data_IF_452384292792
#
_entry.id   IF_452384292792
#
_cell.length_a   1.000
_cell.length_b   1.000
_cell.length_c   1.000
_cell.angle_alpha   90.00
_cell.angle_beta   90.00
_cell.angle_gamma   90.00
#
_symmetry.space_group_name_H-M   'P 1'
#
loop_
_entity.id
_entity.type
_entity.pdbx_description
1 polymer ?
#
# COMPACT_ATOMS: atom_id res chain seq x y z
N UNK A 1 -19.24 1.50 14.17
CA UNK A 1 -17.55 2.40 14.37
C UNK A 1 -18.01 3.63 13.74
N UNK A 2 -17.80 4.69 14.30
CA UNK A 2 -17.87 5.99 13.23
C UNK A 2 -16.26 5.58 12.55
N UNK A 3 -16.62 6.11 11.34
CA UNK A 3 -15.42 6.05 10.04
C UNK A 3 -14.29 6.92 10.75
N UNK A 4 -14.72 8.02 11.32
CA UNK A 4 -13.20 8.81 11.75
C UNK A 4 -12.70 9.07 12.74
N UNK A 5 -12.80 7.39 13.36
CA UNK A 5 -12.54 7.08 14.77
C UNK A 5 -11.36 6.29 14.27
N UNK A 6 -11.60 5.56 12.99
CA UNK A 6 -11.07 4.45 12.30
C UNK A 6 -9.40 5.12 11.57
N UNK A 7 -10.18 6.56 11.46
CA UNK A 7 -9.07 7.51 10.18
C UNK A 7 -7.99 7.97 11.35
N UNK A 8 -8.56 8.32 12.24
CA UNK A 8 -8.12 8.88 13.33
C UNK A 8 -6.70 8.17 13.96
N UNK A 9 -7.21 6.92 14.13
CA UNK A 9 -6.28 5.50 14.91
C UNK A 9 -5.33 5.33 13.98
N UNK A 10 -5.83 5.30 12.38
CA UNK A 10 -4.63 5.08 11.29
C UNK A 10 -3.15 5.88 11.13
N UNK A 11 -4.12 7.20 11.35
CA UNK A 11 -3.24 8.80 11.47
C UNK A 11 -2.58 8.70 12.34
N UNK A 12 -2.63 8.14 13.80
CA UNK A 12 -1.84 8.36 14.90
C UNK A 12 -0.66 7.30 14.89
N UNK A 13 -0.90 6.16 14.44
CA UNK A 13 0.09 4.75 14.31
C UNK A 13 0.96 5.38 13.13
N UNK A 14 0.75 5.32 12.07
CA UNK A 14 1.60 6.19 11.02
C UNK A 14 2.07 7.56 11.06
N UNK A 15 1.80 8.31 11.90
CA UNK A 15 2.28 9.63 12.43
C UNK A 15 3.28 8.83 13.49
N UNK A 16 3.57 8.49 14.15
CA UNK A 16 4.56 7.96 14.75
C UNK A 16 5.22 7.35 14.47
N UNK A 17 5.29 6.00 13.49
CA UNK A 17 6.38 5.47 12.44
C UNK A 17 6.96 6.45 11.39
N UNK A 18 6.43 7.50 10.68
CA UNK A 18 6.99 8.40 10.55
C UNK A 18 7.96 9.09 11.00
N UNK A 19 7.92 9.30 12.44
CA UNK A 19 8.40 9.94 13.56
C UNK A 19 9.91 8.96 13.96
N UNK A 20 9.39 7.66 13.95
CA UNK A 20 10.60 6.70 14.83
C UNK A 20 11.71 6.01 13.96
N UNK A 21 10.81 6.64 12.50
CA UNK A 21 11.80 5.77 11.77
C UNK A 21 11.99 4.03 11.75
N UNK A 22 10.57 3.72 12.14
CA UNK A 22 10.25 2.18 11.54
C UNK A 22 10.77 1.10 13.38
N UNK A 23 11.59 2.11 14.10
CA UNK A 23 12.17 0.94 15.40
C UNK A 23 10.21 0.68 16.33
N UNK A 24 9.44 1.51 16.30
CA UNK A 24 8.32 1.41 17.22
C UNK A 24 6.83 0.77 15.89
N UNK A 25 7.26 0.30 15.21
CA UNK A 25 6.55 -0.50 14.19
C UNK A 25 5.15 -1.15 14.90
N UNK A 26 5.71 -2.07 16.23
CA UNK A 26 5.01 -3.37 16.77
C UNK A 26 4.81 -3.62 18.39
N UNK A 27 3.94 -2.92 18.78
CA UNK A 27 3.06 -3.78 19.76
C UNK A 27 2.67 -4.75 19.58
N UNK A 28 3.85 -5.67 20.07
CA UNK A 28 3.88 -7.46 20.28
C UNK A 28 3.04 -8.21 19.47
N UNK A 29 2.01 -7.60 18.22
CA UNK A 29 0.86 -8.55 17.60
C UNK A 29 1.44 -8.65 15.80
N UNK A 30 2.13 -8.33 15.18
CA UNK A 30 2.75 -8.20 13.65
C UNK A 30 3.78 -8.03 13.60
N UNK A 31 4.80 -7.87 13.78
CA UNK A 31 6.00 -7.83 13.50
C UNK A 31 7.07 -8.95 14.55
N UNK A 32 7.74 -9.89 14.02
CA UNK A 32 8.31 -10.54 14.71
C UNK A 32 9.33 -10.00 14.99
N UNK A 33 10.20 -8.80 15.76
CA UNK A 33 10.82 -8.03 16.30
C UNK A 33 12.33 -8.04 14.92
N UNK A 34 11.71 -7.44 13.82
CA UNK A 34 12.84 -7.96 12.90
C UNK A 34 12.83 -6.15 12.45
N UNK A 35 14.29 -6.25 11.64
CA UNK A 35 14.71 -5.01 11.32
C UNK A 35 13.99 -4.58 10.11
N UNK A 36 13.65 -3.37 10.02
CA UNK A 36 12.87 -2.36 8.59
C UNK A 36 13.20 -3.56 6.87
N UNK A 37 14.53 -3.49 7.20
CA UNK A 37 15.06 -4.30 5.93
C UNK A 37 14.54 -5.72 5.56
N UNK A 38 14.88 -6.22 6.88
CA UNK A 38 14.29 -7.56 6.81
C UNK A 38 12.77 -8.17 6.74
N UNK A 39 12.34 -6.78 7.22
CA UNK A 39 10.61 -7.07 7.50
C UNK A 39 9.81 -7.07 5.96
N UNK A 40 11.14 -6.16 5.13
CA UNK A 40 10.66 -5.95 3.57
C UNK A 40 10.66 -6.73 3.13
N UNK A 41 12.21 -7.57 3.08
CA UNK A 41 12.58 -9.00 2.71
C UNK A 41 11.64 -9.95 3.07
N UNK A 42 11.00 -10.10 4.10
CA UNK A 42 10.21 -11.20 4.08
C UNK A 42 8.67 -10.50 3.50
N UNK A 43 8.65 -9.92 3.40
CA UNK A 43 7.19 -9.07 2.34
C UNK A 43 7.68 -9.79 1.42
N UNK A 44 8.33 -9.72 0.59
CA UNK A 44 8.96 -10.36 -1.02
C UNK A 44 9.67 -9.32 -1.77
N UNK A 45 10.31 -7.86 -1.00
CA UNK A 45 11.38 -6.94 -1.91
C UNK A 45 12.28 -7.88 -2.13
N UNK A 46 13.16 -7.54 -3.34
CA UNK A 46 14.54 -8.10 -3.93
C UNK A 46 15.38 -7.76 -2.75
N UNK A 47 16.30 -8.26 -2.30
CA UNK A 47 17.33 -7.29 -1.38
C UNK A 47 18.70 -6.25 -2.21
N UNK A 48 18.74 -6.43 -3.97
CA UNK A 48 19.22 -5.27 -4.38
C UNK A 48 18.08 -4.75 -4.70
N UNK A 49 17.04 -4.53 -4.61
CA UNK A 49 15.57 -3.33 -4.80
C UNK A 49 15.90 -2.48 -3.49
N UNK A 50 16.15 -3.36 -2.38
CA UNK A 50 16.21 -2.62 -1.03
C UNK A 50 17.32 -1.75 -0.95
N UNK A 51 18.58 -2.09 -1.53
CA UNK A 51 19.31 -1.32 -1.53
C UNK A 51 19.86 -0.26 -2.13
N UNK A 52 19.16 -0.21 -3.43
CA UNK A 52 18.73 1.07 -4.64
C UNK A 52 17.67 1.94 -4.31
N UNK A 53 17.04 1.86 -2.88
CA UNK A 53 16.46 2.93 -2.50
C UNK A 53 16.95 4.10 -1.02
N UNK A 54 16.06 4.79 -1.04
CA UNK A 54 16.59 5.51 0.45
C UNK A 54 16.37 4.86 1.61
N UNK A 55 17.43 4.24 2.60
CA UNK A 55 17.67 3.52 3.64
C UNK A 55 15.93 3.98 4.40
N UNK A 56 15.97 4.98 4.87
CA UNK A 56 15.07 6.21 5.80
C UNK A 56 13.47 5.61 5.10
N UNK A 57 13.16 5.27 3.75
CA UNK A 57 12.17 4.99 3.12
C UNK A 57 11.65 3.54 3.70
N UNK A 58 12.06 2.52 3.84
CA UNK A 58 11.75 1.45 4.42
C UNK A 58 11.73 1.21 6.06
N UNK A 59 10.30 1.36 5.91
CA UNK A 59 9.55 1.01 7.26
C UNK A 59 9.32 -0.01 7.65
N UNK A 60 9.20 -1.01 6.88
CA UNK A 60 8.67 -2.27 7.01
C UNK A 60 7.37 -2.72 7.25
N UNK A 61 6.71 -1.94 7.01
CA UNK A 61 5.41 -1.91 7.36
C UNK A 61 4.37 -2.37 6.11
N UNK A 62 4.57 -2.73 4.69
CA UNK A 62 4.18 -3.48 4.15
C UNK A 62 3.63 -5.09 3.86
N UNK A 63 3.19 -5.76 3.32
CA UNK A 63 2.31 -7.16 3.30
C UNK A 63 3.32 -7.94 1.97
N UNK A 64 3.33 -7.20 0.90
CA UNK A 64 4.02 -7.40 -0.15
C UNK A 64 4.72 -6.33 -1.33
N UNK A 65 5.25 -6.60 -2.38
CA UNK A 65 6.05 -6.10 -3.65
C UNK A 65 5.62 -5.74 -4.83
N UNK A 66 4.46 -4.95 -4.72
CA UNK A 66 3.40 -4.89 -5.92
C UNK A 66 4.65 -4.54 -6.93
N UNK A 67 5.35 -3.71 -7.11
CA UNK A 67 5.83 -3.00 -7.77
C UNK A 67 6.74 -3.80 -9.12
N UNK A 68 7.34 -5.24 -8.57
CA UNK A 68 7.65 -6.51 -8.83
C UNK A 68 6.81 -6.87 -9.66
N UNK A 69 5.34 -6.62 -10.01
CA UNK A 69 3.97 -7.52 -10.31
C UNK A 69 3.26 -6.35 -11.73
N UNK A 70 3.68 -4.99 -10.90
CA UNK A 70 3.22 -4.04 -12.05
C UNK A 70 3.61 -3.73 -13.33
N UNK A 71 5.13 -4.70 -13.84
CA UNK A 71 5.58 -4.69 -15.28
C UNK A 71 5.37 -3.12 -15.67
N UNK A 72 6.15 -1.98 -14.72
CA UNK A 72 6.06 -0.32 -14.96
C UNK A 72 6.63 -0.61 -16.25
N UNK A 73 6.90 0.44 -17.67
CA UNK A 73 6.97 0.89 -18.52
C UNK A 73 8.16 2.13 -18.17
N UNK A 74 9.32 2.26 -18.99
CA UNK A 74 9.82 3.52 -19.41
C UNK A 74 8.54 4.67 -19.59
N UNK A 75 8.78 6.10 -19.05
CA UNK A 75 7.89 6.80 -19.24
C UNK A 75 6.31 6.87 -18.78
N UNK A 76 6.01 5.80 -18.10
CA UNK A 76 4.61 5.92 -17.61
C UNK A 76 4.24 6.72 -16.42
N UNK A 77 3.32 6.97 -16.19
CA UNK A 77 3.00 7.77 -14.88
C UNK A 77 2.36 6.66 -14.11
N UNK A 78 2.65 6.89 -12.88
CA UNK A 78 2.69 5.89 -11.65
C UNK A 78 1.86 6.30 -10.22
N UNK A 79 0.86 6.16 -9.88
CA UNK A 79 0.63 6.77 -8.93
C UNK A 79 0.85 5.27 -7.52
N UNK A 80 1.42 5.88 -6.66
CA UNK A 80 1.26 5.02 -5.69
C UNK A 80 0.36 5.36 -4.08
N UNK A 81 -0.43 4.75 -3.80
CA UNK A 81 -1.38 5.36 -2.83
C UNK A 81 -0.84 4.54 -1.35
N UNK A 82 -1.04 5.14 -0.57
CA UNK A 82 -0.60 5.31 1.01
C UNK A 82 0.85 4.88 1.06
N UNK A 83 1.73 5.72 0.52
CA UNK A 83 2.90 5.71 -0.22
C UNK A 83 4.20 5.29 1.30
N UNK A 84 3.61 6.39 2.22
CA UNK A 84 4.33 5.72 3.56
C UNK A 84 5.40 7.46 2.92
N UNK A 85 6.86 6.23 3.68
CA UNK A 85 8.11 7.05 3.08
C UNK A 85 8.54 7.06 2.12
N UNK A 86 8.14 5.88 1.13
CA UNK A 86 8.05 6.17 -0.36
C UNK A 86 9.17 5.32 -0.66
N UNK A 87 9.08 4.01 -0.14
CA UNK A 87 9.60 2.72 -0.98
C UNK A 87 9.35 2.50 -2.27
N UNK A 88 7.55 2.37 -2.17
CA UNK A 88 7.53 1.86 -3.70
C UNK A 88 7.41 2.69 -4.79
N UNK A 89 7.68 4.33 -4.29
CA UNK A 89 7.34 4.91 -5.04
C UNK A 89 8.78 5.41 -5.42
N UNK A 90 10.21 5.07 -4.95
CA UNK A 90 11.38 5.01 -5.46
C UNK A 90 11.61 3.97 -6.17
N UNK A 91 11.47 3.13 -5.93
CA UNK A 91 11.32 1.45 -7.27
C UNK A 91 10.29 2.04 -8.20
N UNK A 92 9.11 2.74 -8.57
CA UNK A 92 8.61 3.16 -9.54
C UNK A 92 9.39 3.76 -10.21
N UNK A 93 9.97 5.15 -9.67
CA UNK A 93 10.89 5.62 -10.37
C UNK A 93 12.11 5.60 -11.02
N UNK A 94 12.81 4.35 -10.96
CA UNK A 94 13.62 4.08 -11.35
C UNK A 94 13.41 3.45 -12.81
N UNK A 95 12.35 2.61 -12.57
CA UNK A 95 11.47 1.62 -13.26
C UNK A 95 10.57 2.38 -14.51
N UNK A 96 9.91 3.77 -14.06
CA UNK A 96 9.63 4.26 -15.48
C UNK A 96 10.70 5.43 -15.97
N UNK A 97 11.72 5.70 -15.14
CA UNK A 97 12.80 6.18 -15.73
C UNK A 97 12.48 7.91 -15.57
N UNK A 98 13.27 8.57 -16.08
CA UNK A 98 13.30 10.36 -16.01
C UNK A 98 12.50 10.88 -16.88
N UNK A 99 12.00 10.18 -17.57
CA UNK A 99 10.71 10.28 -18.70
C UNK A 99 9.06 10.31 -18.19
N UNK A 100 8.84 9.65 -16.84
CA UNK A 100 8.04 8.94 -16.56
C UNK A 100 7.79 9.73 -15.36
N UNK A 101 6.71 9.63 -14.51
CA UNK A 101 6.41 10.57 -13.11
C UNK A 101 5.83 9.49 -12.12
N UNK A 102 6.19 9.28 -10.98
CA UNK A 102 5.49 8.51 -9.99
C UNK A 102 5.26 10.05 -8.67
N UNK A 103 3.52 9.48 -8.58
CA UNK A 103 2.93 10.33 -7.78
C UNK A 103 2.99 9.87 -5.91
N UNK A 104 3.51 9.51 -5.46
CA UNK A 104 3.03 9.61 -3.94
C UNK A 104 1.57 10.05 -2.98
N UNK A 105 0.64 8.89 -3.08
CA UNK A 105 -0.53 9.94 -2.00
C UNK A 105 -0.41 8.94 -0.57
N UNK A 106 -1.01 10.27 0.79
CA UNK A 106 -0.35 9.54 1.58
C UNK A 106 -1.47 10.18 2.52
N UNK A 107 -2.23 10.30 3.16
CA UNK A 107 -2.86 11.32 4.45
C UNK A 107 -2.01 11.79 5.21
N UNK A 108 -0.84 11.14 6.02
CA UNK A 108 0.17 11.55 7.33
C UNK A 108 0.93 12.63 6.98
N UNK A 109 0.56 13.45 7.70
CA UNK A 109 1.84 14.69 6.87
C UNK A 109 3.36 14.24 7.05
N UNK A 110 3.14 13.43 8.56
CA UNK A 110 5.08 12.68 8.87
C UNK A 110 5.37 11.79 7.93
N UNK A 111 4.61 11.32 7.20
CA UNK A 111 4.70 10.21 6.48
C UNK A 111 5.24 11.28 4.94
N UNK A 112 4.41 12.18 4.77
CA UNK A 112 4.86 13.06 3.35
C UNK A 112 6.04 13.63 3.91
N UNK A 113 6.49 14.27 4.71
CA UNK A 113 7.53 14.95 4.95
C UNK A 113 8.76 14.04 4.81
N UNK A 114 8.94 12.77 5.45
CA UNK A 114 9.95 11.86 5.39
C UNK A 114 10.36 11.37 3.99
N UNK A 115 9.29 11.25 3.05
CA UNK A 115 9.03 10.98 1.86
C UNK A 115 9.94 12.01 1.09
N UNK A 116 9.07 13.28 0.94
CA UNK A 116 9.88 14.36 0.82
C UNK A 116 11.21 14.77 0.39
N UNK A 117 11.72 14.44 2.05
CA UNK A 117 13.16 14.49 2.32
C UNK A 117 13.68 13.65 1.85
N UNK A 118 13.75 12.43 1.62
CA UNK A 118 14.41 11.18 0.94
C UNK A 118 14.27 11.52 -0.28
N UNK A 119 13.04 11.82 -1.25
CA UNK A 119 13.31 12.15 -2.40
C UNK A 119 14.49 13.35 -2.60
N UNK A 120 14.59 14.90 -2.35
CA UNK A 120 15.27 15.60 -2.06
C UNK A 120 16.90 15.45 -1.85
N UNK A 121 16.96 14.53 -0.63
CA UNK A 121 18.45 13.79 0.04
C UNK A 121 19.11 12.89 -0.92
N UNK A 122 18.60 12.54 -2.07
CA UNK A 122 18.84 11.03 -2.87
C UNK A 122 18.40 11.63 -4.48
N UNK A 123 17.94 13.00 -4.99
CA UNK A 123 17.90 13.50 -6.13
C UNK A 123 17.00 12.92 -7.14
N UNK A 124 15.74 12.70 -6.32
CA UNK A 124 14.49 11.83 -7.25
C UNK A 124 14.08 13.76 -7.77
N UNK A 125 13.95 13.48 -9.06
CA UNK A 125 13.31 14.42 -10.02
C UNK A 125 11.91 14.41 -10.51
N UNK A 126 11.96 12.97 -10.86
CA UNK A 126 10.57 12.68 -11.31
C UNK A 126 9.28 12.36 -10.43
N UNK A 127 9.40 12.17 -8.84
CA UNK A 127 8.91 12.34 -8.02
C UNK A 127 7.79 13.26 -7.48
N UNK A 128 6.75 13.32 -7.12
CA UNK A 128 5.87 13.72 -6.50
C UNK A 128 4.95 13.51 -5.13
N UNK A 129 5.04 13.88 -4.24
CA UNK A 129 4.18 13.57 -2.61
C UNK A 129 2.93 14.45 -2.42
N UNK A 130 1.73 13.96 -2.27
CA UNK A 130 0.69 14.68 -2.41
C UNK A 130 0.03 14.32 -0.67
N UNK A 131 -1.08 15.07 -0.53
CA UNK A 131 -1.45 14.86 0.74
C UNK A 131 -3.13 14.23 0.27
N UNK A 132 -3.62 13.21 0.49
CA UNK A 132 -4.71 12.62 0.28
C UNK A 132 -5.42 11.53 0.84
N UNK A 133 -6.76 11.64 0.80
CA UNK A 133 -7.44 9.81 1.29
C UNK A 133 -7.85 9.55 0.85
N UNK A 134 -7.41 8.26 0.20
CA UNK A 134 -8.18 6.93 -1.07
C UNK A 134 -9.50 6.81 -0.68
N UNK A 135 -10.09 6.71 -0.01
CA UNK A 135 -11.19 7.10 -0.02
C UNK A 135 -11.98 8.49 0.01
N UNK A 136 -11.36 9.20 -0.42
CA UNK A 136 -12.41 10.42 -0.53
C UNK A 136 -11.79 10.55 -2.47
N UNK A 137 -12.06 11.99 -2.77
CA UNK A 137 -11.13 12.33 -4.32
C UNK A 137 -9.54 12.58 -3.47
N UNK A 138 -9.10 11.50 -4.58
CA UNK A 138 -7.44 11.07 -4.74
C UNK A 138 -7.37 12.52 -5.90
N UNK A 139 -5.88 13.30 -5.06
CA UNK A 139 -6.16 14.57 -5.56
C UNK A 139 -4.68 14.57 -7.20
N UNK A 140 -5.55 13.62 -8.07
CA UNK A 140 -5.24 13.48 -9.43
C UNK A 140 -6.18 13.45 -10.31
N UNK A 141 -6.05 13.64 -11.78
CA UNK A 141 -6.79 13.61 -12.72
C UNK A 141 -7.24 12.51 -13.16
N UNK A 142 -8.55 12.54 -13.72
CA UNK A 142 -9.23 11.33 -14.05
C UNK A 142 -8.87 11.25 -15.38
N UNK A 143 -8.64 9.40 -15.91
CA UNK A 143 -7.63 9.46 -16.75
C UNK A 143 -6.32 9.61 -16.99
N UNK A 144 -5.65 9.74 -16.58
CA UNK A 144 -4.67 10.57 -16.39
C UNK A 144 -3.19 9.52 -16.04
N UNK A 145 -3.58 8.37 -15.84
CA UNK A 145 -2.63 7.65 -14.91
C UNK A 145 -2.32 6.18 -15.53
N UNK A 146 -1.20 5.13 -15.69
CA UNK A 146 -0.88 4.59 -16.52
C UNK A 146 -0.92 3.54 -15.93
N UNK A 147 -0.63 3.57 -14.14
CA UNK A 147 -0.39 2.46 -13.18
C UNK A 147 -0.81 3.23 -11.66
N UNK A 148 -1.96 2.22 -11.05
CA UNK A 148 -2.04 2.61 -9.56
C UNK A 148 -1.56 1.45 -8.57
N UNK A 149 -0.37 1.40 -7.77
CA UNK A 149 -0.22 0.60 -7.06
C UNK A 149 -0.40 0.56 -5.67
N UNK A 150 -0.36 -0.51 -4.42
CA UNK A 150 -0.54 -0.09 -3.39
C UNK A 150 -0.06 -1.29 -2.31
N UNK A 151 0.12 -0.99 -1.38
CA UNK A 151 0.97 -2.23 -0.34
C UNK A 151 0.49 -1.98 0.88
N UNK A 152 -0.85 -2.75 1.39
CA UNK A 152 -1.07 -2.71 2.51
C UNK A 152 -1.84 -1.65 3.16
N UNK A 153 -2.78 -0.66 2.24
CA UNK A 153 -3.17 0.25 2.45
C UNK A 153 -4.96 0.20 2.72
N UNK A 154 -5.58 -0.93 1.53
CA UNK A 154 -6.53 -0.76 1.40
C UNK A 154 -7.84 -1.42 2.49
N UNK A 155 -6.82 -2.36 3.14
CA UNK A 155 -7.54 -2.44 4.64
C UNK A 155 -7.59 -1.81 5.34
N UNK A 156 -6.76 -0.42 5.63
CA UNK A 156 -7.30 0.53 6.05
C UNK A 156 -8.46 1.31 5.90
N UNK A 157 -8.77 1.44 4.70
CA UNK A 157 -9.86 2.05 4.43
C UNK A 157 -11.14 1.39 5.16
N UNK A 158 -12.42 2.20 5.71
CA UNK A 158 -13.71 2.01 6.07
C UNK A 158 -14.98 1.10 4.42
N UNK A 159 -14.46 1.65 3.63
CA UNK A 159 -15.21 1.48 2.35
C UNK A 159 -13.92 1.02 1.01
N UNK A 160 -14.00 -0.49 1.20
CA UNK A 160 -12.94 -0.54 0.18
C UNK A 160 -13.37 -0.20 -1.40
N UNK A 161 -14.75 -0.60 -1.70
CA UNK A 161 -15.04 -0.24 -3.20
C UNK A 161 -15.10 1.02 -3.58
N UNK A 162 -15.10 1.97 -2.34
CA UNK A 162 -15.15 3.60 -3.03
C UNK A 162 -13.51 4.02 -3.03
N UNK A 163 -12.80 3.35 -2.69
CA UNK A 163 -11.16 3.56 -2.42
C UNK A 163 -10.94 2.91 -3.97
N UNK A 164 -11.04 1.70 -4.92
CA UNK A 164 -11.09 1.14 -5.83
C UNK A 164 -11.72 1.92 -7.43
N UNK A 165 -13.22 2.84 -6.88
CA UNK A 165 -13.59 3.56 -8.08
C UNK A 165 -12.92 4.50 -8.14
N UNK A 166 -12.13 5.01 -6.75
CA UNK A 166 -11.40 6.20 -7.11
C UNK A 166 -9.75 6.15 -7.87
N UNK A 167 -9.28 4.52 -7.60
CA UNK A 167 -8.27 4.17 -8.34
C UNK A 167 -8.49 4.26 -9.97
N UNK A 168 -10.07 3.26 -10.46
CA UNK A 168 -10.43 3.38 -11.58
C UNK A 168 -10.88 4.41 -12.35
N UNK A 169 -11.23 6.00 -11.44
CA UNK A 169 -11.32 6.86 -11.93
C UNK A 169 -10.04 8.13 -12.55
N UNK A 170 -8.90 7.30 -11.82
CA UNK A 170 -7.46 7.99 -12.38
C UNK A 170 -7.25 7.09 -13.32
N UNK A 171 -7.30 5.90 -13.44
CA UNK A 171 -6.67 5.22 -14.35
C UNK A 171 -7.11 5.82 -16.27
N UNK A 172 -5.88 5.54 -16.66
CA UNK A 172 -6.49 5.90 -18.14
C UNK A 172 -7.17 4.63 -18.24
N UNK A 173 -7.93 5.11 -19.68
CA UNK A 173 -8.31 3.28 -20.71
C UNK A 173 -7.38 2.14 -20.90
N UNK A 174 -7.61 0.71 -20.27
CA UNK A 174 -6.54 0.19 -20.24
C UNK A 174 -5.70 0.08 -19.41
N UNK A 175 -5.06 1.22 -18.43
CA UNK A 175 -4.54 1.15 -17.35
C UNK A 175 -4.82 0.45 -16.33
N UNK A 176 -3.51 -0.25 -15.19
CA UNK A 176 -3.71 -1.28 -14.18
C UNK A 176 -3.64 -0.92 -13.13
N UNK A 177 -3.99 -1.74 -12.08
CA UNK A 177 -3.59 -1.18 -11.01
C UNK A 177 -3.19 -2.64 -10.31
N UNK A 178 -2.12 -2.57 -9.24
CA UNK A 178 -1.72 -3.84 -8.95
C UNK A 178 -0.99 -3.41 -7.29
N UNK A 179 -2.07 -4.24 -6.38
CA UNK A 179 -1.88 -4.41 -5.07
C UNK A 179 -1.53 -5.27 -4.48
N UNK A 180 -0.89 -5.23 -3.31
CA UNK A 180 -0.49 -6.00 -2.45
C UNK A 180 -1.28 -5.73 -1.03
N UNK A 181 -2.20 -6.89 -0.63
CA UNK A 181 -3.00 -6.60 0.73
C UNK A 181 -3.38 -7.90 1.34
N UNK A 182 -3.89 -7.59 2.76
CA UNK A 182 -4.36 -9.06 3.30
C UNK A 182 -5.92 -9.44 2.95
N UNK A 183 -6.03 -10.56 3.36
CA UNK A 183 -7.24 -11.30 3.24
C UNK A 183 -7.02 -12.50 4.23
N UNK A 184 -8.57 -12.33 4.63
CA UNK A 184 -8.63 -13.90 6.05
C UNK A 184 -9.19 -14.82 5.01
N UNK A 185 -9.17 -15.88 5.99
CA UNK A 185 -10.82 -16.90 5.44
C UNK A 185 -11.70 -16.33 6.00
N UNK A 186 -12.29 -15.84 6.51
CA UNK A 186 -13.34 -15.27 7.08
C UNK A 186 -13.51 -14.07 7.78
N UNK A 187 -14.44 -13.14 8.16
CA UNK A 187 -14.83 -11.70 8.60
C UNK A 187 -14.46 -11.87 9.86
N UNK A 188 -13.95 -10.83 10.38
CA UNK A 188 -13.99 -10.43 11.61
C UNK A 188 -15.08 -10.28 12.77
N UNK A 189 -15.00 -11.23 13.29
CA UNK A 189 -16.08 -11.13 14.99
C UNK A 189 -16.57 -10.41 15.43
N UNK A 190 -15.34 -9.29 15.92
CA UNK A 190 -15.51 -8.06 16.63
C UNK A 190 -13.70 -7.31 15.86
N UNK A 191 -14.33 -5.66 15.79
CA UNK A 191 -13.26 -4.93 15.20
C UNK A 191 -12.46 -3.96 16.71
N UNK A 192 -11.38 -4.48 16.75
CA UNK A 192 -10.25 -4.13 17.22
C UNK A 192 -9.50 -3.10 16.57
N UNK A 193 -9.23 -1.87 17.16
CA UNK A 193 -8.80 -1.44 16.38
C UNK A 193 -7.15 -1.16 16.10
N UNK A 194 -6.78 -1.12 17.28
CA UNK A 194 -5.06 -1.60 16.75
C UNK A 194 -4.75 -3.19 15.78
N UNK A 195 -5.33 -3.88 15.79
CA UNK A 195 -5.66 -4.88 14.74
C UNK A 195 -6.14 -4.28 13.36
N UNK A 196 -7.48 -3.43 13.33
CA UNK A 196 -7.56 -2.16 12.12
C UNK A 196 -5.92 -1.20 11.69
N UNK A 197 -6.07 -0.51 12.69
CA UNK A 197 -4.49 -0.02 12.11
C UNK A 197 -3.21 -0.91 11.81
N UNK A 198 -3.67 -2.17 11.62
CA UNK A 198 -2.31 -2.64 11.38
C UNK A 198 -2.82 -3.70 10.24
N UNK A 199 -3.78 -3.37 9.47
CA UNK A 199 -4.63 -4.36 7.98
C UNK A 199 -5.70 -5.54 8.38
N UNK A 200 -5.21 -6.27 9.70
CA UNK A 200 -5.85 -7.38 9.73
C UNK A 200 -7.48 -7.31 10.29
N UNK A 201 -7.84 -6.39 11.03
CA UNK A 201 -9.14 -6.18 11.21
C UNK A 201 -10.54 -6.03 9.86
N UNK A 202 -9.82 -5.29 9.11
CA UNK A 202 -9.97 -4.57 8.19
C UNK A 202 -9.93 -5.54 6.51
N UNK A 203 -9.37 -6.63 6.71
CA UNK A 203 -9.21 -7.69 5.94
C UNK A 203 -10.75 -8.19 5.86
N UNK A 204 -11.07 -8.58 4.32
CA UNK A 204 -11.92 -9.39 3.96
C UNK A 204 -11.76 -10.63 3.71
N UNK A 205 -12.55 -11.23 3.82
CA UNK A 205 -12.63 -12.54 2.30
C UNK A 205 -11.87 -12.58 1.26
N UNK A 206 -11.19 -13.22 0.85
CA UNK A 206 -10.34 -13.22 -0.12
C UNK A 206 -11.58 -12.34 -1.49
N UNK A 207 -13.07 -13.56 -1.73
CA UNK A 207 -13.84 -13.51 -2.55
C UNK A 207 -14.55 -12.33 -2.51
N UNK A 208 -14.58 -11.87 -1.23
CA UNK A 208 -15.28 -10.11 -0.78
C UNK A 208 -14.80 -9.49 -1.29
N UNK A 209 -13.30 -9.59 -1.59
CA UNK A 209 -12.15 -8.37 -1.89
C UNK A 209 -12.04 -8.41 -3.34
N UNK A 210 -12.18 -9.47 -3.58
CA UNK A 210 -12.35 -9.82 -5.35
C UNK A 210 -13.75 -9.09 -5.38
N UNK A 211 -14.71 -9.14 -5.27
CA UNK A 211 -15.71 -8.51 -5.98
C UNK A 211 -16.06 -7.44 -5.49
N UNK A 212 -15.55 -6.97 -4.46
CA UNK A 212 -15.33 -5.16 -4.40
C UNK A 212 -14.69 -4.38 -5.31
N UNK A 213 -13.35 -5.00 -5.98
CA UNK A 213 -12.61 -4.65 -7.32
C UNK A 213 -13.47 -4.77 -8.45
N UNK A 214 -14.17 -5.97 -8.55
CA UNK A 214 -15.13 -5.73 -9.08
C UNK A 214 -16.45 -5.00 -9.56
N UNK A 215 -17.44 -5.04 -8.43
CA UNK A 215 -17.86 -3.79 -8.20
C UNK A 215 -17.56 -2.64 -8.73
N UNK A 216 -16.26 -1.79 -8.26
CA UNK A 216 -15.97 -0.67 -8.55
C UNK A 216 -15.77 -0.88 -10.59
N UNK A 217 -16.07 -1.76 -11.09
CA UNK A 217 -15.98 -1.79 -12.48
C UNK A 217 -14.51 -2.16 -13.06
N UNK A 218 -13.50 -2.99 -12.32
CA UNK A 218 -12.62 -3.14 -12.96
C UNK A 218 -12.96 -4.56 -13.77
N UNK A 219 -12.01 -5.02 -14.77
CA UNK A 219 -11.67 -6.13 -15.40
C UNK A 219 -10.93 -6.80 -15.05
N UNK A 220 -10.67 -8.07 -15.63
CA UNK A 220 -9.81 -9.39 -15.13
C UNK A 220 -9.29 -9.37 -13.85
N UNK A 221 -9.86 -8.81 -12.45
CA UNK A 221 -9.29 -8.97 -11.32
C UNK A 221 -9.04 -10.26 -11.02
N UNK A 222 -7.40 -10.81 -11.05
CA UNK A 222 -6.70 -12.06 -10.67
C UNK A 222 -5.88 -11.65 -9.71
N UNK A 223 -5.46 -12.79 -8.87
CA UNK A 223 -4.29 -13.13 -8.07
C UNK A 223 -3.12 -13.70 -8.62
N UNK A 224 -2.20 -12.60 -8.62
CA UNK A 224 -0.83 -12.90 -9.18
C UNK A 224 0.19 -13.72 -7.77
N UNK A 225 0.09 -13.82 -6.72
CA UNK A 225 0.93 -14.36 -5.51
C UNK A 225 -0.03 -14.42 -4.53
N UNK A 226 -0.37 -15.35 -3.79
CA UNK A 226 -0.64 -15.75 -2.42
C UNK A 226 0.20 -16.38 -1.55
N UNK A 227 0.56 -15.75 -0.36
CA UNK A 227 1.26 -16.29 0.68
C UNK A 227 0.69 -16.07 1.84
N UNK A 228 0.94 -17.21 2.96
CA UNK A 228 0.39 -17.22 4.16
C UNK A 228 1.34 -16.19 4.89
N UNK A 229 0.78 -15.28 5.89
CA UNK A 229 1.17 -14.04 6.37
C UNK A 229 0.95 -14.68 7.99
N UNK A 230 2.10 -14.61 8.72
CA UNK A 230 2.25 -15.12 9.97
C UNK A 230 2.25 -16.71 9.75
N UNK A 231 2.93 -17.59 9.31
CA UNK A 231 2.90 -19.27 8.86
C UNK A 231 2.46 -19.70 10.04
N UNK A 232 1.43 -20.36 10.13
CA UNK A 232 1.23 -21.37 11.24
C UNK A 232 0.21 -20.64 12.36
N UNK A 233 0.23 -19.22 12.48
CA UNK A 233 -0.37 -18.86 13.30
C UNK A 233 -2.01 -17.90 12.96
N UNK A 234 -2.81 -17.79 14.15
CA UNK A 234 -3.81 -17.48 13.99
C UNK A 234 -4.41 -16.10 14.12
N UNK A 235 -4.49 -15.00 13.62
CA UNK A 235 -4.44 -13.63 14.36
C UNK A 235 -5.92 -13.43 14.18
N UNK A 236 -6.75 -13.03 15.39
CA UNK A 236 -7.58 -12.76 15.95
C UNK A 236 -8.91 -13.77 15.43
N UNK A 237 -7.87 -15.08 15.30
CA UNK A 237 -8.80 -16.55 15.53
C UNK A 237 -8.58 -16.86 13.67
N UNK A 238 -8.57 -15.79 13.19
CA UNK A 238 -8.11 -15.99 11.52
C UNK A 238 -6.83 -16.30 11.07
N UNK A 239 -7.04 -17.16 9.82
CA UNK A 239 -6.26 -17.77 8.94
C UNK A 239 -6.17 -15.75 8.08
N UNK A 240 -4.70 -15.33 7.86
CA UNK A 240 -4.55 -14.04 7.20
C UNK A 240 -3.76 -14.70 6.10
N UNK A 241 -3.92 -13.92 4.64
CA UNK A 241 -3.14 -14.52 3.58
C UNK A 241 -2.28 -13.20 3.11
N UNK A 242 -1.35 -13.50 2.71
CA UNK A 242 -0.91 -11.93 1.41
C UNK A 242 -1.30 -12.57 -0.09
N UNK A 243 -1.90 -11.42 -0.53
CA UNK A 243 -1.98 -11.98 -1.95
C UNK A 243 -1.50 -10.68 -2.55
N UNK A 244 -1.01 -10.71 -4.09
CA UNK A 244 -1.14 -9.94 -4.97
C UNK A 244 -1.66 -9.82 -5.79
N UNK A 245 -2.60 -8.80 -5.93
CA UNK A 245 -3.92 -8.54 -7.10
C UNK A 245 -3.52 -7.65 -8.15
N UNK A 246 -3.84 -8.25 -9.33
CA UNK A 246 -3.94 -7.23 -10.81
C UNK A 246 -4.95 -7.12 -11.09
N UNK A 247 -5.51 -5.68 -11.95
CA UNK A 247 -7.17 -5.30 -12.57
C UNK A 247 -6.78 -4.37 -13.43
N UNK A 248 -7.28 -4.21 -14.65
CA UNK A 248 -7.29 -3.37 -15.81
C UNK A 248 -9.03 -2.51 -15.66
N UNK A 249 -8.45 -1.52 -15.78
CA UNK A 249 -9.45 -0.52 -16.28
C UNK A 249 -10.31 -1.06 -17.79
#
# INVERSE_FOLDING_TARGET
MEKDVIKQKVKERYGRLGLSGGSDCCSSDCCSGDSPDKAAANAGYDVQDLKSVPQESIIGAGCGAPVGFANLQKGETVVDLGSGAGIDVFLSAKSVGGAGQVIGIDMTDEMLEKARKNARDNGYSNVEFRKGDIEARIPVDDNSVDAVISNCVINLTTNKTDAFKEMRRILKSGGRMVISDLVADRKASSIDLERWSSCIDGALAKDDYLASIRMAGFKDARVLEEREFMKGELIGGRKITSIIVKAVK
#
